data_IF_137721279277
#
_entry.id   IF_137721279277
#
_cell.length_a   1.000
_cell.length_b   1.000
_cell.length_c   1.000
_cell.angle_alpha   90.00
_cell.angle_beta   90.00
_cell.angle_gamma   90.00
#
_symmetry.space_group_name_H-M   'P 1'
#
loop_
_entity.id
_entity.type
_entity.pdbx_description
1 polymer ?
#
# COMPACT_ATOMS: atom_id res chain seq x y z
N UNK A 1 57.29 -11.23 -55.48
CA UNK A 1 56.29 -10.37 -56.66
C UNK A 1 55.27 -10.78 -56.00
N UNK A 2 54.68 -9.21 -55.67
CA UNK A 2 52.87 -8.90 -55.84
C UNK A 2 51.93 -9.80 -54.99
N UNK A 3 51.14 -9.10 -54.69
CA UNK A 3 50.50 -7.92 -53.62
C UNK A 3 49.62 -7.65 -52.82
N UNK A 4 49.42 -6.49 -52.21
CA UNK A 4 48.97 -6.07 -51.32
C UNK A 4 47.43 -6.34 -51.36
N UNK A 5 46.91 -6.73 -50.60
CA UNK A 5 45.51 -6.01 -50.60
C UNK A 5 44.78 -6.43 -48.56
N UNK A 6 45.38 -4.89 -47.85
CA UNK A 6 44.56 -4.74 -46.27
C UNK A 6 42.83 -4.00 -46.82
N UNK A 7 42.47 -4.72 -46.24
CA UNK A 7 41.35 -4.09 -46.43
C UNK A 7 40.79 -2.85 -45.00
N UNK A 8 41.01 -2.05 -44.81
CA UNK A 8 40.84 -1.15 -44.21
C UNK A 8 39.55 -0.34 -44.15
N UNK A 9 38.47 -0.98 -43.07
CA UNK A 9 37.19 0.04 -43.30
C UNK A 9 36.96 0.54 -42.05
N UNK A 10 37.13 1.83 -42.14
CA UNK A 10 36.93 2.67 -41.05
C UNK A 10 35.04 2.92 -41.34
N UNK A 11 34.57 2.86 -40.48
CA UNK A 11 32.94 3.35 -39.91
C UNK A 11 32.70 3.40 -38.72
N UNK A 12 32.95 4.80 -38.28
CA UNK A 12 32.50 5.65 -37.58
C UNK A 12 31.78 5.47 -36.61
N UNK A 13 31.71 6.09 -35.53
CA UNK A 13 31.72 6.66 -33.99
C UNK A 13 29.97 6.72 -34.05
N UNK A 14 29.23 5.95 -33.44
CA UNK A 14 28.47 6.53 -32.75
C UNK A 14 28.48 5.50 -31.15
N UNK A 15 28.19 6.78 -30.45
CA UNK A 15 28.21 6.94 -29.26
C UNK A 15 26.62 7.46 -28.81
N UNK A 16 26.11 5.98 -28.73
CA UNK A 16 23.99 6.22 -28.19
C UNK A 16 24.81 6.28 -26.38
N UNK A 17 24.55 7.72 -26.35
CA UNK A 17 24.95 8.34 -25.02
C UNK A 17 23.49 7.70 -24.39
N UNK A 18 23.08 6.36 -24.07
CA UNK A 18 21.44 5.97 -23.46
C UNK A 18 21.97 6.50 -22.29
N UNK A 19 21.94 7.76 -21.73
CA UNK A 19 21.94 8.02 -19.99
C UNK A 19 20.25 8.08 -20.15
N UNK A 20 19.64 6.70 -19.79
CA UNK A 20 18.78 6.54 -19.10
C UNK A 20 19.07 6.89 -17.44
N UNK A 21 18.18 7.87 -17.46
CA UNK A 21 17.86 8.70 -16.43
C UNK A 21 16.95 7.66 -15.66
N UNK A 22 17.30 6.85 -14.82
CA UNK A 22 16.89 5.95 -13.84
C UNK A 22 17.11 7.30 -12.56
N UNK A 23 15.77 8.26 -13.10
CA UNK A 23 15.27 8.93 -11.73
C UNK A 23 14.13 8.14 -10.86
N UNK A 24 14.40 7.44 -9.63
CA UNK A 24 13.44 6.87 -9.06
C UNK A 24 12.26 7.77 -8.77
N UNK A 25 11.42 7.83 -9.65
CA UNK A 25 10.14 7.79 -9.38
C UNK A 25 9.94 7.78 -8.00
N UNK A 26 10.34 8.28 -6.92
CA UNK A 26 9.38 8.14 -5.40
C UNK A 26 8.31 9.22 -5.55
N UNK A 27 7.35 8.43 -6.18
CA UNK A 27 6.09 8.64 -5.72
C UNK A 27 5.93 8.31 -4.30
N UNK A 28 6.38 9.68 -3.24
CA UNK A 28 5.91 9.70 -1.88
C UNK A 28 5.18 10.64 -2.24
N UNK A 29 3.50 9.70 -2.76
CA UNK A 29 2.54 10.18 -1.98
C UNK A 29 2.21 10.32 -0.87
N UNK A 30 2.24 11.70 -0.36
CA UNK A 30 2.12 12.43 0.78
C UNK A 30 0.72 11.73 1.05
N UNK A 31 0.34 11.48 1.72
CA UNK A 31 -1.51 11.33 2.59
C UNK A 31 -1.90 12.72 2.30
N UNK A 32 -1.36 13.97 2.27
CA UNK A 32 -2.00 14.83 2.31
C UNK A 32 -2.77 15.51 1.04
N UNK A 33 -1.78 14.86 -0.22
CA UNK A 33 -1.75 15.26 -1.30
C UNK A 33 -3.53 14.82 -1.49
N UNK A 34 -3.81 13.42 -0.97
CA UNK A 34 -5.35 13.20 -1.07
C UNK A 34 -6.19 14.13 -0.33
N UNK A 35 -6.45 14.84 0.63
CA UNK A 35 -7.00 15.56 1.67
C UNK A 35 -7.55 16.99 0.55
N UNK A 36 -6.61 17.17 -0.19
CA UNK A 36 -7.65 18.84 -0.48
C UNK A 36 -8.33 18.57 -2.13
N UNK A 37 -9.14 18.00 -2.49
CA UNK A 37 -10.08 18.23 -3.17
C UNK A 37 -11.56 18.25 -2.40
N UNK A 38 -12.56 19.02 -1.99
CA UNK A 38 -13.07 19.74 -1.30
C UNK A 38 -13.03 19.77 0.08
N UNK A 39 -12.93 21.15 0.39
CA UNK A 39 -14.16 21.55 1.64
C UNK A 39 -13.30 21.40 2.54
N UNK A 40 -13.31 22.37 3.56
CA UNK A 40 -13.09 22.46 5.13
C UNK A 40 -13.62 21.07 5.96
N UNK A 41 -13.75 19.69 6.15
CA UNK A 41 -13.78 19.16 6.93
C UNK A 41 -13.11 18.98 8.23
N UNK A 42 -13.55 19.66 9.20
CA UNK A 42 -13.29 19.52 10.83
C UNK A 42 -12.60 18.24 10.24
N UNK A 43 -11.18 17.75 11.28
CA UNK A 43 -10.03 16.87 10.52
C UNK A 43 -10.68 15.46 11.44
N UNK A 44 -11.98 15.18 11.40
CA UNK A 44 -12.82 14.01 11.68
C UNK A 44 -12.45 12.68 10.77
N UNK A 45 -12.14 11.30 11.68
CA UNK A 45 -11.94 9.93 11.03
C UNK A 45 -12.16 9.72 10.29
N UNK A 46 -11.33 9.91 8.89
CA UNK A 46 -11.34 9.96 7.36
C UNK A 46 -11.06 8.73 6.85
N UNK A 47 -11.77 7.68 6.13
CA UNK A 47 -12.01 6.47 5.36
C UNK A 47 -12.44 6.85 4.05
N UNK A 48 -11.26 6.39 3.39
CA UNK A 48 -11.74 6.55 1.53
C UNK A 48 -11.47 5.13 1.10
N UNK A 49 -12.06 4.72 0.23
CA UNK A 49 -11.76 3.47 -0.76
C UNK A 49 -11.43 4.37 -2.02
N UNK A 50 -10.40 3.44 -2.48
CA UNK A 50 -9.92 3.77 -4.07
C UNK A 50 -9.89 2.91 -4.67
N UNK A 51 -10.43 3.07 -5.99
CA UNK A 51 -9.85 1.99 -7.49
C UNK A 51 -8.95 2.80 -7.98
N UNK A 52 -8.00 0.98 -7.96
CA UNK A 52 -6.82 1.24 -9.08
C UNK A 52 -6.91 1.89 -10.14
N UNK A 53 -8.27 1.65 -11.02
CA UNK A 53 -8.43 1.93 -12.55
C UNK A 53 -9.48 3.42 -12.50
N UNK A 54 -10.07 3.76 -11.52
CA UNK A 54 -11.06 5.18 -11.81
C UNK A 54 -10.42 6.20 -10.91
N UNK A 55 -9.37 6.38 -9.90
CA UNK A 55 -8.98 7.28 -9.55
C UNK A 55 -10.69 7.94 -8.38
N UNK A 56 -11.12 7.34 -8.32
CA UNK A 56 -12.92 7.44 -7.78
C UNK A 56 -12.74 7.14 -6.12
N UNK A 57 -13.41 7.90 -5.82
CA UNK A 57 -13.56 7.69 -3.95
C UNK A 57 -14.95 6.85 -4.46
N UNK A 58 -14.65 5.90 -3.66
CA UNK A 58 -16.07 4.53 -3.50
C UNK A 58 -16.36 4.73 -1.45
N UNK A 59 -17.62 5.03 -1.82
CA UNK A 59 -18.84 4.60 -0.37
C UNK A 59 -19.45 3.07 -0.40
N UNK A 60 -18.29 2.14 -0.10
CA UNK A 60 -18.59 0.83 0.35
C UNK A 60 -19.80 0.65 1.09
N UNK A 61 -19.94 1.29 2.20
CA UNK A 61 -20.57 1.61 3.23
C UNK A 61 -22.16 2.04 2.60
N UNK A 62 -22.58 2.70 1.67
CA UNK A 62 -23.65 3.36 1.56
C UNK A 62 -24.38 2.52 -0.62
N UNK A 63 -23.00 2.29 -0.80
CA UNK A 63 -23.42 1.98 -2.69
C UNK A 63 -23.24 0.51 -2.74
N UNK A 64 -24.28 -0.27 -2.98
CA UNK A 64 -23.84 -1.72 -3.79
C UNK A 64 -22.77 -2.24 -4.67
N UNK A 65 -23.21 -0.86 -5.49
CA UNK A 65 -22.42 -0.29 -7.11
C UNK A 65 -20.95 -0.22 -6.47
N UNK A 66 -20.60 0.50 -5.28
CA UNK A 66 -19.26 0.80 -5.34
C UNK A 66 -18.60 -0.66 -4.56
N UNK A 67 -19.15 -1.66 -3.49
CA UNK A 67 -19.41 -2.82 -3.14
C UNK A 67 -18.42 -3.62 -4.35
N UNK A 68 -19.60 -3.49 -5.35
CA UNK A 68 -19.76 -4.57 -6.47
C UNK A 68 -17.82 -3.79 -6.81
N UNK A 69 -17.82 -2.98 -7.53
CA UNK A 69 -16.75 -2.50 -8.30
C UNK A 69 -15.43 -2.77 -7.01
N UNK A 70 -15.18 -2.79 -5.77
CA UNK A 70 -14.29 -2.77 -5.00
C UNK A 70 -13.98 -4.56 -5.31
N UNK A 71 -15.03 -5.45 -5.42
CA UNK A 71 -15.31 -6.55 -5.29
C UNK A 71 -14.91 -7.14 -6.79
N UNK A 72 -14.50 -6.66 -7.43
CA UNK A 72 -14.33 -6.81 -8.66
C UNK A 72 -13.08 -6.37 -9.47
N UNK A 73 -12.29 -5.68 -8.79
CA UNK A 73 -10.97 -4.73 -8.57
C UNK A 73 -9.83 -5.55 -8.31
N UNK A 74 -9.12 -5.40 -10.09
CA UNK A 74 -8.01 -6.16 -9.54
C UNK A 74 -6.63 -5.86 -8.54
N UNK A 75 -7.29 -4.57 -8.17
CA UNK A 75 -6.50 -3.86 -7.11
C UNK A 75 -7.16 -3.04 -6.30
N UNK A 76 -7.63 -2.63 -5.31
CA UNK A 76 -8.18 -1.51 -4.58
C UNK A 76 -7.11 -0.98 -3.31
N UNK A 77 -7.29 0.26 -2.76
CA UNK A 77 -6.72 0.80 -1.57
C UNK A 77 -7.65 1.12 -0.96
N UNK A 78 -7.41 0.94 0.33
CA UNK A 78 -7.93 1.77 1.49
C UNK A 78 -7.23 2.78 2.69
N UNK A 79 -7.76 4.19 2.92
CA UNK A 79 -6.83 4.92 3.39
C UNK A 79 -7.65 5.45 4.65
N UNK A 80 -7.19 5.44 5.98
CA UNK A 80 -7.51 5.91 7.20
C UNK A 80 -6.92 7.17 7.52
N UNK A 81 -7.28 7.58 7.73
CA UNK A 81 -6.73 9.18 8.26
C UNK A 81 -7.48 9.91 9.73
N UNK A 82 -6.58 10.12 11.17
CA UNK A 82 -7.16 10.91 11.74
C UNK A 82 -6.09 11.65 12.20
N UNK A 83 -5.85 13.04 13.28
CA UNK A 83 -5.07 13.41 13.86
C UNK A 83 -3.70 12.47 14.49
N UNK A 84 -4.30 11.56 15.04
CA UNK A 84 -3.29 10.66 15.60
C UNK A 84 -2.63 9.11 15.06
N UNK A 85 -3.29 9.55 13.33
CA UNK A 85 -2.49 8.03 12.83
C UNK A 85 -2.47 8.58 10.97
N UNK A 86 -2.10 7.77 10.43
CA UNK A 86 -2.72 7.44 9.38
C UNK A 86 -2.28 6.14 8.51
N UNK A 87 -3.38 5.71 8.13
CA UNK A 87 -3.13 4.19 7.65
C UNK A 87 -3.26 4.31 5.56
N UNK A 88 -2.58 2.85 5.39
CA UNK A 88 -2.64 3.11 3.68
C UNK A 88 -3.00 0.83 3.22
N UNK A 89 -4.26 0.71 3.56
CA UNK A 89 -4.35 -0.60 2.76
C UNK A 89 -4.22 -0.71 1.16
N UNK A 90 -3.30 -1.80 0.51
CA UNK A 90 -3.53 -1.80 -0.55
C UNK A 90 -3.87 -3.78 -0.76
N UNK A 91 -4.94 -4.21 -1.75
CA UNK A 91 -5.63 -5.40 -1.82
C UNK A 91 -5.18 -5.46 -3.32
N UNK A 92 -4.41 -6.40 -3.68
CA UNK A 92 -4.12 -7.41 -5.02
C UNK A 92 -4.71 -8.40 -5.42
N UNK A 93 -5.46 -8.95 -6.11
CA UNK A 93 -5.96 -10.30 -6.87
C UNK A 93 -5.86 -10.26 -8.46
N UNK A 94 -5.05 -11.04 -9.26
CA UNK A 94 -5.07 -11.17 -10.56
C UNK A 94 -6.61 -11.42 -11.40
N UNK A 95 -6.91 -12.34 -10.57
CA UNK A 95 -8.82 -12.62 -11.02
C UNK A 95 -9.94 -12.12 -10.02
N UNK A 96 -9.40 -10.45 -9.37
CA UNK A 96 -10.47 -9.67 -8.77
C UNK A 96 -10.61 -10.40 -7.37
N UNK A 97 -10.52 -9.19 -6.36
CA UNK A 97 -10.23 -9.51 -5.30
C UNK A 97 -10.99 -10.50 -4.81
N UNK A 98 -12.33 -9.76 -4.97
CA UNK A 98 -13.18 -11.58 -3.68
C UNK A 98 -13.08 -12.69 -4.66
N UNK A 99 -13.20 -13.02 -5.77
CA UNK A 99 -12.83 -14.14 -6.19
C UNK A 99 -10.96 -14.84 -5.42
N UNK A 100 -10.19 -13.73 -5.67
CA UNK A 100 -8.97 -14.24 -4.71
C UNK A 100 -8.96 -14.72 -3.48
N UNK A 101 -10.11 -13.98 -2.71
CA UNK A 101 -10.42 -13.95 -1.46
C UNK A 101 -11.27 -15.31 -0.95
N UNK A 102 -12.15 -15.13 -1.96
CA UNK A 102 -13.09 -17.03 -1.89
C UNK A 102 -11.98 -17.79 -2.17
N UNK A 103 -11.16 -18.09 -2.76
CA UNK A 103 -10.70 -18.76 -3.70
C UNK A 103 -8.60 -19.54 -3.27
N UNK A 104 -8.33 -20.12 -3.78
CA UNK A 104 -7.06 -20.59 -3.32
C UNK A 104 -5.59 -19.71 -3.30
N UNK A 105 -5.61 -19.05 -4.01
CA UNK A 105 -5.12 -17.96 -4.74
C UNK A 105 -4.65 -16.88 -3.73
N UNK A 106 -5.91 -16.27 -3.16
CA UNK A 106 -5.83 -15.22 -2.11
C UNK A 106 -5.81 -14.05 -2.57
N UNK A 107 -5.90 -12.66 -1.70
CA UNK A 107 -5.86 -11.44 -1.92
C UNK A 107 -4.13 -11.05 -1.25
N UNK A 108 -2.85 -10.57 -1.90
CA UNK A 108 -2.18 -9.77 -1.67
C UNK A 108 -2.45 -8.19 -0.79
N UNK A 109 -2.04 -8.35 0.39
CA UNK A 109 -2.32 -7.29 1.16
C UNK A 109 -1.03 -6.78 1.80
N UNK A 110 -1.17 -5.19 1.38
CA UNK A 110 0.20 -4.40 1.99
C UNK A 110 -0.42 -3.39 2.96
N UNK A 111 -0.22 -3.11 4.19
CA UNK A 111 -0.45 -2.02 5.04
C UNK A 111 0.77 -1.15 5.66
N UNK A 112 0.56 0.06 5.17
CA UNK A 112 1.81 0.83 5.90
C UNK A 112 0.43 1.92 6.42
N UNK A 113 0.84 1.61 8.03
CA UNK A 113 0.38 2.79 9.07
C UNK A 113 1.51 3.58 9.54
N UNK A 114 1.34 4.97 10.16
CA UNK A 114 2.10 5.71 10.87
C UNK A 114 1.29 6.20 12.22
N UNK A 115 1.56 6.25 13.27
CA UNK A 115 1.38 6.54 13.93
C UNK A 115 2.19 7.68 14.73
N UNK A 116 1.66 9.39 14.53
CA UNK A 116 2.20 10.43 14.91
C UNK A 116 2.86 10.73 16.34
N UNK A 117 3.62 11.31 16.37
CA UNK A 117 4.65 11.49 17.95
C UNK A 117 3.48 12.61 18.76
N UNK A 118 3.31 13.64 17.74
CA UNK A 118 2.15 14.87 17.92
C UNK A 118 0.88 14.60 17.44
N UNK A 119 -0.54 14.95 17.73
CA UNK A 119 -1.53 14.98 16.91
C UNK A 119 -1.38 16.01 15.99
N UNK A 120 -1.85 15.60 14.65
CA UNK A 120 -1.86 16.79 13.31
C UNK A 120 -0.02 16.70 12.98
N UNK A 121 0.84 16.37 12.92
CA UNK A 121 2.06 16.35 12.85
C UNK A 121 2.46 15.19 12.72
N UNK A 122 3.00 15.38 11.43
CA UNK A 122 3.26 13.93 10.27
C UNK A 122 4.75 13.97 9.82
N UNK A 123 5.41 15.09 10.49
CA UNK A 123 6.98 14.88 10.94
C UNK A 123 7.57 13.84 11.31
N UNK A 124 6.78 13.37 13.13
CA UNK A 124 7.51 12.49 13.47
C UNK A 124 6.49 11.40 13.92
N UNK A 125 7.12 10.31 13.69
CA UNK A 125 6.34 9.08 13.60
C UNK A 125 6.80 7.51 14.17
N UNK A 126 6.03 6.68 14.16
CA UNK A 126 6.23 5.03 14.49
C UNK A 126 5.42 3.96 13.86
N UNK A 127 5.58 2.97 12.87
CA UNK A 127 4.51 1.99 12.51
C UNK A 127 5.59 0.97 12.06
N UNK A 128 5.21 1.02 10.86
CA UNK A 128 5.58 0.19 9.65
C UNK A 128 4.56 -0.56 8.88
N UNK A 129 4.99 -1.34 8.27
CA UNK A 129 4.75 -2.23 6.60
C UNK A 129 4.20 -3.38 6.63
N UNK A 130 2.93 -4.13 6.55
CA UNK A 130 2.69 -5.42 6.81
C UNK A 130 2.73 -6.08 5.04
N UNK A 131 3.00 -6.88 4.92
CA UNK A 131 2.50 -7.75 3.60
C UNK A 131 2.11 -9.21 4.04
N UNK A 132 1.01 -9.24 3.58
CA UNK A 132 0.77 -10.78 3.66
C UNK A 132 -0.22 -11.41 2.35
N UNK A 133 -1.01 -12.49 2.34
CA UNK A 133 -1.83 -13.02 1.48
C UNK A 133 -2.79 -13.39 2.26
N UNK A 134 -4.20 -13.05 1.79
CA UNK A 134 -5.02 -13.28 2.71
C UNK A 134 -6.42 -14.03 1.99
N UNK A 135 -6.80 -14.62 3.09
CA UNK A 135 -7.83 -16.02 2.70
C UNK A 135 -8.87 -16.03 3.37
N UNK A 136 -10.14 -16.20 2.71
CA UNK A 136 -11.55 -16.20 3.66
C UNK A 136 -11.31 -16.82 5.08
N UNK A 137 -10.76 -18.40 4.03
CA UNK A 137 -11.32 -19.56 5.46
C UNK A 137 -9.76 -20.41 6.07
N UNK A 138 -8.31 -19.89 4.76
CA UNK A 138 -7.69 -20.36 5.66
C UNK A 138 -6.69 -18.82 5.95
N UNK A 139 -5.83 -19.54 7.03
CA UNK A 139 -4.64 -18.75 7.42
C UNK A 139 -3.64 -17.77 6.70
N UNK A 140 -3.61 -16.28 7.37
CA UNK A 140 -2.87 -15.97 6.14
C UNK A 140 -1.52 -16.03 6.03
N UNK A 141 -0.91 -15.83 4.84
CA UNK A 141 0.51 -16.94 4.40
C UNK A 141 1.40 -15.53 4.07
N UNK A 142 2.67 -15.74 3.88
CA UNK A 142 3.81 -15.05 3.33
C UNK A 142 3.90 -13.49 4.28
N UNK A 143 3.44 -13.87 5.54
CA UNK A 143 3.47 -12.70 6.69
C UNK A 143 4.97 -11.97 6.87
N UNK A 144 4.96 -10.95 6.49
CA UNK A 144 6.34 -9.98 6.56
C UNK A 144 5.93 -8.81 7.26
N UNK A 145 6.87 -8.41 8.10
CA UNK A 145 6.52 -6.94 8.83
C UNK A 145 7.95 -5.99 9.17
N UNK A 146 8.08 -4.96 8.52
CA UNK A 146 9.02 -3.75 8.79
C UNK A 146 8.95 -2.95 9.53
N UNK A 147 9.55 -2.42 10.63
CA UNK A 147 8.70 -1.79 11.43
C UNK A 147 9.77 -0.08 11.23
N UNK A 148 9.20 1.00 11.10
CA UNK A 148 9.14 1.99 10.35
C UNK A 148 9.54 3.23 11.84
N UNK A 149 10.50 3.59 12.10
CA UNK A 149 10.68 4.67 13.27
C UNK A 149 11.25 6.28 12.55
N UNK A 150 10.43 6.91 12.74
CA UNK A 150 10.69 8.62 12.30
C UNK A 150 10.79 9.53 13.29
N UNK A 151 11.68 9.67 14.48
CA UNK A 151 11.29 10.18 15.60
C UNK A 151 12.64 10.67 15.87
N UNK A 152 12.43 11.94 16.58
CA UNK A 152 14.09 12.58 16.47
C UNK A 152 14.80 12.57 17.88
N UNK A 153 14.14 12.34 18.69
CA UNK A 153 14.45 12.44 19.64
C UNK A 153 14.61 11.19 20.31
N UNK A 154 16.24 10.70 20.24
CA UNK A 154 16.69 9.59 20.59
C UNK A 154 16.31 8.83 21.71
N UNK A 155 16.20 9.11 22.77
CA UNK A 155 15.90 8.72 24.07
C UNK A 155 14.47 8.02 23.64
N UNK A 156 12.88 8.94 23.13
CA UNK A 156 11.41 8.64 22.60
C UNK A 156 12.00 7.40 21.59
N UNK A 157 12.68 7.46 20.89
CA UNK A 157 12.55 6.37 19.49
C UNK A 157 13.24 4.85 20.38
N UNK A 158 13.89 5.12 21.26
CA UNK A 158 14.59 3.83 22.17
C UNK A 158 13.38 3.16 22.85
N UNK A 159 12.64 4.31 23.62
CA UNK A 159 11.46 3.53 24.51
C UNK A 159 10.49 2.95 23.90
N UNK A 160 9.83 3.96 22.40
CA UNK A 160 8.88 3.49 21.40
C UNK A 160 9.20 2.03 20.88
N UNK A 161 10.47 1.81 20.10
CA UNK A 161 10.74 0.92 19.61
C UNK A 161 11.09 -0.48 20.52
N UNK A 162 11.60 -0.37 21.64
CA UNK A 162 11.41 -1.48 22.74
C UNK A 162 10.01 -1.95 22.90
N UNK A 163 9.02 -0.48 23.01
CA UNK A 163 7.49 -1.34 23.45
C UNK A 163 6.91 -1.84 22.10
N UNK A 164 7.47 -1.67 20.58
CA UNK A 164 6.72 -1.80 19.90
C UNK A 164 7.33 -3.66 19.50
N UNK A 165 8.71 -3.73 19.45
CA UNK A 165 9.18 -4.95 19.04
C UNK A 165 8.59 -6.28 20.25
N UNK A 166 7.86 -5.75 21.70
CA UNK A 166 7.98 -6.50 22.23
C UNK A 166 6.10 -7.01 21.85
N UNK A 167 5.43 -5.93 20.84
CA UNK A 167 3.96 -6.29 20.74
C UNK A 167 3.72 -6.41 19.31
N UNK A 168 5.22 -6.84 18.16
CA UNK A 168 4.76 -7.07 16.85
C UNK A 168 4.15 -8.11 16.41
N UNK A 169 4.08 -9.37 17.47
CA UNK A 169 3.28 -10.53 16.98
C UNK A 169 1.82 -9.77 16.74
N UNK A 170 1.67 -9.24 17.73
CA UNK A 170 -0.31 -8.56 18.03
C UNK A 170 -0.46 -7.29 16.88
N UNK A 171 0.47 -6.59 16.71
CA UNK A 171 0.25 -5.81 15.71
C UNK A 171 0.16 -6.46 14.21
N UNK A 172 0.62 -7.26 14.09
CA UNK A 172 0.71 -7.78 12.53
C UNK A 172 -0.56 -8.57 12.25
N UNK A 173 -1.14 -9.60 14.17
CA UNK A 173 -2.10 -10.00 13.80
C UNK A 173 -3.34 -9.36 13.68
N UNK A 174 -3.83 -8.09 14.42
CA UNK A 174 -4.94 -7.39 14.35
C UNK A 174 -4.51 -6.48 13.28
N UNK A 175 -3.58 -6.01 12.08
CA UNK A 175 -3.79 -5.29 10.62
C UNK A 175 -4.57 -6.75 10.03
N UNK A 176 -3.75 -7.68 9.87
CA UNK A 176 -4.47 -8.84 9.10
C UNK A 176 -5.50 -8.85 9.09
N UNK A 177 -5.85 -9.37 10.33
CA UNK A 177 -7.43 -9.96 10.99
C UNK A 177 -8.22 -8.48 10.55
N UNK A 178 -8.05 -7.59 11.16
CA UNK A 178 -8.62 -6.19 10.67
C UNK A 178 -9.26 -5.91 9.12
N UNK A 179 -8.43 -6.37 8.08
CA UNK A 179 -8.39 -5.96 6.90
C UNK A 179 -8.93 -7.37 6.10
N UNK A 180 -9.05 -8.64 6.54
CA UNK A 180 -9.67 -9.87 6.81
C UNK A 180 -10.93 -9.33 6.81
N UNK A 181 -11.59 -8.75 7.55
CA UNK A 181 -12.95 -8.84 8.49
C UNK A 181 -13.50 -7.58 7.63
N UNK A 182 -12.94 -6.55 6.92
CA UNK A 182 -12.98 -5.42 5.84
C UNK A 182 -13.57 -6.36 4.50
N UNK A 183 -12.74 -7.21 3.97
CA UNK A 183 -13.29 -7.92 2.74
C UNK A 183 -14.44 -8.78 3.34
N UNK A 184 -14.01 -9.73 4.23
CA UNK A 184 -15.29 -10.93 4.74
C UNK A 184 -16.69 -9.99 5.08
N UNK A 185 -16.78 -9.02 5.93
CA UNK A 185 -18.21 -8.52 6.24
C UNK A 185 -18.79 -7.27 4.87
N UNK A 186 -17.87 -5.97 4.35
CA UNK A 186 -18.02 -5.38 3.63
C UNK A 186 -17.88 -5.74 2.30
N UNK A 187 -16.32 -5.64 1.92
CA UNK A 187 -15.87 -5.76 0.51
C UNK A 187 -16.82 -6.86 -0.22
N UNK A 188 -16.32 -8.44 0.36
CA UNK A 188 -17.16 -9.67 -0.73
C UNK A 188 -18.03 -10.40 0.67
N UNK A 189 -18.59 -9.65 1.00
CA UNK A 189 -20.16 -9.97 1.64
C UNK A 189 -20.76 -11.06 1.22
N UNK A 190 -20.81 -12.17 1.21
CA UNK A 190 -21.99 -13.32 0.50
C UNK A 190 -23.06 -13.05 1.17
N UNK A 191 -23.87 -12.77 -0.28
CA UNK A 191 -25.14 -12.61 -0.07
C UNK A 191 -25.96 -13.85 0.58
N UNK A 192 -26.66 -13.52 1.62
CA UNK A 192 -27.70 -14.39 2.83
C UNK A 192 -28.74 -15.25 1.08
N UNK A 193 -27.72 -16.48 0.78
CA UNK A 193 -28.89 -17.40 -0.18
C UNK A 193 -30.43 -17.68 0.19
#
# INVERSE_FOLDING_TARGET
MNNIRRSMKYYTYLLCFSVLSFLPLSFSASAKTIVDERGEATRKNLTRYIDSKGQRILDPSTSIRDVKNLANSVEFEVYMINEDFSSRSIFVSGEGVCNGFEGDNGVDFTNSTNNYINPNDDSEYYGGVIGASIYRQNEPKNVQYVPVYVINNPQLEKEIRQREEGQTKQIIKDKVDSNKQLLDKMVCKKGEK
#
